data_IF_947698381511
#
_entry.id   IF_947698381511
#
_cell.length_a   1.000
_cell.length_b   1.000
_cell.length_c   1.000
_cell.angle_alpha   90.00
_cell.angle_beta   90.00
_cell.angle_gamma   90.00
#
_symmetry.space_group_name_H-M   'P 1'
#
loop_
_entity.id
_entity.type
_entity.pdbx_description
1 polymer ?
#
# COMPACT_ATOMS: atom_id res chain seq x y z
N UNK A 1 6.82 -12.80 -8.92
CA UNK A 1 7.83 -12.67 -7.91
C UNK A 1 8.32 -11.65 -7.85
N UNK A 2 9.16 -10.94 -6.90
CA UNK A 2 9.92 -9.63 -6.28
C UNK A 2 11.03 -9.97 -7.97
N UNK A 3 12.00 -10.85 -8.29
CA UNK A 3 13.00 -11.40 -9.13
C UNK A 3 12.28 -11.73 -10.61
N UNK A 4 11.48 -11.53 -10.98
CA UNK A 4 10.12 -11.11 -12.24
C UNK A 4 10.72 -9.70 -12.38
N UNK A 5 9.76 -9.05 -11.05
CA UNK A 5 10.28 -7.20 -12.01
C UNK A 5 11.10 -7.02 -11.66
N UNK A 6 12.17 -6.77 -11.57
CA UNK A 6 13.35 -6.65 -11.11
C UNK A 6 14.61 -7.19 -12.19
N UNK A 7 14.35 -7.70 -12.67
CA UNK A 7 14.75 -8.34 -14.12
C UNK A 7 14.20 -7.96 -15.02
N UNK A 8 12.75 -7.27 -15.40
CA UNK A 8 12.06 -7.17 -16.80
C UNK A 8 12.61 -5.38 -16.83
N UNK A 9 12.14 -4.72 -15.46
CA UNK A 9 12.44 -3.08 -15.47
C UNK A 9 13.69 -2.66 -14.73
N UNK A 10 13.83 -1.55 -14.83
CA UNK A 10 14.97 -0.56 -13.46
C UNK A 10 14.13 -0.65 -12.57
N UNK A 11 13.68 -1.11 -11.39
CA UNK A 11 12.96 -1.14 -10.52
C UNK A 11 13.42 -2.07 -9.61
N UNK A 12 13.05 -1.43 -8.30
CA UNK A 12 13.55 -2.13 -6.92
C UNK A 12 12.86 -2.29 -6.26
N UNK A 13 12.21 -3.31 -5.99
CA UNK A 13 11.55 -4.09 -4.57
C UNK A 13 12.35 -3.37 -3.10
N UNK A 14 11.76 -2.12 -2.89
CA UNK A 14 12.60 -1.75 -1.28
C UNK A 14 11.55 -2.88 0.05
N UNK A 15 10.76 -3.16 -0.06
CA UNK A 15 9.84 -3.52 1.13
C UNK A 15 8.43 -4.59 0.18
N UNK A 16 8.20 -5.69 0.51
CA UNK A 16 7.51 -6.57 0.34
C UNK A 16 7.01 -7.48 1.62
N UNK A 17 6.03 -6.97 2.31
CA UNK A 17 5.63 -7.45 4.26
C UNK A 17 4.44 -7.24 4.31
N UNK A 18 3.43 -8.11 4.95
CA UNK A 18 2.14 -8.09 5.68
C UNK A 18 2.35 -6.75 6.40
N UNK A 19 1.27 -5.67 5.94
CA UNK A 19 0.91 -4.66 6.64
C UNK A 19 0.40 -4.95 8.03
N UNK A 20 0.98 -4.67 8.81
CA UNK A 20 0.84 -5.45 10.58
C UNK A 20 -0.30 -4.37 11.10
N UNK A 21 -1.16 -4.69 12.33
CA UNK A 21 -2.66 -3.90 12.86
C UNK A 21 -3.15 -3.28 11.86
N UNK A 22 -3.17 -3.75 10.27
CA UNK A 22 -4.35 -2.82 9.51
C UNK A 22 -5.64 -3.96 9.73
N UNK A 23 -5.47 -4.83 10.02
CA UNK A 23 -6.90 -5.73 9.94
C UNK A 23 -7.43 -5.11 10.89
N UNK A 24 -9.59 -5.28 11.00
CA UNK A 24 -10.06 -4.98 11.65
C UNK A 24 -10.46 -6.11 13.04
N UNK A 25 -10.33 -5.55 14.30
CA UNK A 25 -10.48 -6.64 15.22
C UNK A 25 -11.91 -7.36 15.46
N UNK A 26 -12.13 -8.72 15.58
CA UNK A 26 -13.54 -8.80 16.09
C UNK A 26 -13.19 -10.48 16.66
N UNK A 27 -14.04 -11.48 16.83
CA UNK A 27 -13.88 -13.12 17.15
C UNK A 27 -12.99 -13.60 16.01
N UNK A 28 -13.33 -13.34 14.78
CA UNK A 28 -12.89 -13.41 13.67
C UNK A 28 -12.20 -12.28 12.92
N UNK A 29 -10.62 -11.84 13.23
CA UNK A 29 -10.23 -11.00 12.70
C UNK A 29 -9.96 -11.13 11.45
N UNK A 30 -9.90 -9.81 11.04
CA UNK A 30 -9.97 -9.56 9.39
C UNK A 30 -8.37 -9.71 8.94
N UNK A 31 -8.21 -9.88 7.69
CA UNK A 31 -6.66 -9.88 7.01
C UNK A 31 -5.96 -8.77 6.97
N UNK A 32 -4.35 -8.78 7.52
CA UNK A 32 -3.71 -7.57 7.11
C UNK A 32 -3.61 -7.54 5.73
N UNK A 33 -3.73 -6.32 5.73
CA UNK A 33 -2.96 -5.48 4.40
C UNK A 33 -1.74 -6.30 4.06
N UNK A 34 -1.40 -5.39 3.03
CA UNK A 34 0.23 -5.94 2.57
C UNK A 34 0.96 -3.86 2.48
N UNK A 35 2.15 -3.77 2.03
CA UNK A 35 2.70 -3.02 2.20
C UNK A 35 4.32 -3.67 1.00
N UNK A 36 3.66 -2.74 -0.29
CA UNK A 36 5.19 -2.59 -1.33
C UNK A 36 5.43 -1.36 -1.67
N UNK A 37 6.80 -1.59 -1.28
CA UNK A 37 7.46 -0.14 -1.99
C UNK A 37 8.88 -0.75 -3.17
N UNK A 38 7.97 0.30 -3.90
CA UNK A 38 9.41 0.03 -5.20
C UNK A 38 9.92 1.56 -5.69
N UNK A 39 11.15 1.08 -5.76
CA UNK A 39 12.14 2.20 -6.18
C UNK A 39 12.09 2.21 -7.54
N UNK A 40 12.57 3.31 -8.27
CA UNK A 40 12.54 3.41 -9.77
C UNK A 40 14.35 3.65 -9.78
N UNK A 41 15.19 3.10 -10.55
CA UNK A 41 16.39 2.93 -10.33
C UNK A 41 17.00 3.67 -11.86
N UNK A 42 17.72 4.86 -11.40
CA UNK A 42 18.53 5.55 -12.93
C UNK A 42 17.59 6.09 -14.29
N UNK A 43 16.26 6.20 -13.39
CA UNK A 43 15.20 6.61 -14.66
C UNK A 43 14.08 6.93 -13.84
N UNK A 44 13.41 8.03 -14.98
CA UNK A 44 11.81 8.29 -14.54
C UNK A 44 11.10 7.40 -14.72
N UNK A 45 9.92 7.29 -13.88
CA UNK A 45 9.48 5.87 -13.76
C UNK A 45 7.54 6.59 -14.24
N UNK A 46 6.40 6.36 -14.49
CA UNK A 46 5.56 6.46 -14.96
C UNK A 46 4.57 5.89 -14.36
N UNK A 47 3.94 6.33 -13.33
CA UNK A 47 2.91 5.36 -12.28
C UNK A 47 1.69 5.48 -12.55
N UNK A 48 0.62 4.40 -12.30
CA UNK A 48 -0.54 4.63 -12.48
C UNK A 48 -1.06 3.78 -11.47
N UNK A 49 -1.60 4.51 -10.13
CA UNK A 49 -2.19 4.01 -9.14
C UNK A 49 -4.52 3.74 -9.67
N UNK A 50 -4.00 2.91 -9.49
CA UNK A 50 -5.44 2.16 -9.21
C UNK A 50 -6.27 1.68 -7.90
N UNK A 51 -6.29 2.17 -7.00
CA UNK A 51 -6.47 1.58 -5.58
C UNK A 51 -8.12 1.95 -4.87
N UNK A 52 -8.32 1.35 -4.65
CA UNK A 52 -9.81 1.63 -3.52
C UNK A 52 -9.69 1.28 -2.24
N UNK A 53 -10.27 1.58 -1.27
CA UNK A 53 -10.18 1.43 0.44
C UNK A 53 -10.04 2.54 0.85
N UNK A 54 -9.78 3.92 0.30
CA UNK A 54 -8.46 4.75 0.38
C UNK A 54 -9.43 5.16 1.53
N UNK A 55 -10.77 6.07 1.00
CA UNK A 55 -11.58 7.51 2.13
C UNK A 55 -12.52 6.40 2.98
N UNK A 56 -12.83 5.11 2.52
CA UNK A 56 -13.92 4.27 3.62
C UNK A 56 -12.81 2.86 3.74
N UNK A 57 -13.10 2.72 5.12
CA UNK A 57 -12.67 1.40 5.45
C UNK A 57 -13.25 -0.14 4.90
N UNK A 58 -12.60 -0.64 4.70
CA UNK A 58 -12.98 -1.96 5.02
C UNK A 58 -13.80 -2.44 6.08
N UNK A 59 -15.23 -2.33 6.31
CA UNK A 59 -16.02 -2.46 7.21
C UNK A 59 -16.08 -3.82 8.26
N UNK A 60 -16.14 -3.49 9.25
CA UNK A 60 -16.46 -5.12 10.49
C UNK A 60 -17.95 -5.55 10.05
N UNK A 61 -18.45 -6.16 10.66
CA UNK A 61 -19.53 -7.00 10.72
C UNK A 61 -19.92 -7.85 12.31
N UNK A 62 -21.19 -7.40 12.56
CA UNK A 62 -22.12 -8.49 13.75
C UNK A 62 -21.04 -8.21 14.84
N UNK A 63 -20.81 -6.47 15.06
CA UNK A 63 -19.90 -5.97 15.57
C UNK A 63 -18.57 -6.12 16.10
N UNK A 64 -17.96 -6.39 14.91
CA UNK A 64 -16.58 -6.45 14.19
C UNK A 64 -15.96 -5.36 13.85
N UNK A 65 -14.77 -4.68 13.95
CA UNK A 65 -14.31 -3.46 14.23
C UNK A 65 -13.89 -3.29 12.32
N UNK A 66 -14.27 -2.42 11.96
CA UNK A 66 -12.96 -1.68 10.66
C UNK A 66 -11.95 -2.14 10.33
N UNK A 67 -11.24 -2.23 9.32
CA UNK A 67 -9.96 -2.08 9.23
C UNK A 67 -9.47 -0.43 8.67
N UNK A 68 -8.27 -0.59 8.86
CA UNK A 68 -7.62 0.65 8.32
C UNK A 68 -7.56 0.37 6.90
N UNK A 69 -7.80 1.66 6.32
CA UNK A 69 -7.87 2.35 4.50
C UNK A 69 -6.62 1.85 4.55
N UNK A 70 -6.35 1.85 3.09
CA UNK A 70 -4.89 2.00 2.32
C UNK A 70 -4.79 3.20 2.58
N UNK A 71 -3.11 3.17 2.09
CA UNK A 71 -2.62 4.52 1.89
C UNK A 71 -1.46 4.72 0.48
N UNK A 72 -1.44 5.70 -0.18
CA UNK A 72 -0.30 5.74 -0.50
C UNK A 72 0.54 6.88 -0.69
N UNK A 73 1.70 6.92 -0.81
CA UNK A 73 2.84 8.06 -0.67
C UNK A 73 4.02 7.86 -1.69
N UNK A 74 4.50 8.60 -1.95
CA UNK A 74 5.89 8.82 -2.76
C UNK A 74 6.89 9.13 -1.80
N UNK A 75 8.19 8.42 -1.02
CA UNK A 75 9.04 8.85 -0.74
C UNK A 75 9.92 9.39 -2.17
N UNK A 76 10.09 10.90 -1.23
CA UNK A 76 11.43 11.87 -2.19
C UNK A 76 13.04 11.28 -2.43
N UNK A 77 13.44 11.86 -2.86
CA UNK A 77 15.47 11.50 -3.03
C UNK A 77 15.75 12.33 -1.37
N UNK A 78 14.95 13.63 -1.18
CA UNK A 78 15.79 14.08 0.15
C UNK A 78 14.47 13.17 1.45
N UNK A 79 13.69 12.23 1.00
CA UNK A 79 13.07 11.84 2.29
C UNK A 79 11.59 12.26 2.83
N UNK A 80 11.29 13.06 1.76
CA UNK A 80 10.25 13.92 2.32
C UNK A 80 9.20 12.65 1.68
N UNK A 81 7.93 12.94 2.43
CA UNK A 81 6.83 11.85 2.12
C UNK A 81 5.73 13.27 1.15
N UNK A 82 5.18 12.67 0.39
CA UNK A 82 4.24 13.51 -0.04
C UNK A 82 3.10 12.27 -0.69
N UNK A 83 1.89 12.62 0.05
CA UNK A 83 0.75 11.45 -0.20
C UNK A 83 0.16 11.60 -1.36
N UNK A 84 -0.40 10.69 -2.01
CA UNK A 84 -0.88 10.17 -3.30
C UNK A 84 -2.52 9.68 -3.20
N UNK A 85 -3.41 10.18 -3.92
CA UNK A 85 -4.80 9.59 -3.96
C UNK A 85 -5.17 8.26 -4.31
N UNK A 86 -5.70 7.44 -3.73
CA UNK A 86 -6.33 6.08 -4.64
C UNK A 86 -6.12 6.17 -6.51
N UNK A 87 -6.78 7.00 -7.02
CA UNK A 87 -6.51 7.54 -8.58
C UNK A 87 -5.27 8.03 -9.00
N UNK A 88 -4.26 7.95 -9.39
CA UNK A 88 -3.93 9.03 -9.93
C UNK A 88 -2.94 8.37 -11.30
N UNK A 89 -2.11 9.58 -11.49
CA UNK A 89 -0.90 9.02 -12.79
C UNK A 89 0.07 10.08 -12.67
N UNK A 90 1.42 9.94 -11.83
CA UNK A 90 2.72 10.69 -11.76
C UNK A 90 3.73 10.34 -11.66
N UNK A 91 4.75 10.93 -11.82
CA UNK A 91 6.05 10.49 -12.27
C UNK A 91 7.01 10.34 -10.85
N UNK A 92 8.03 8.95 -11.14
CA UNK A 92 8.90 8.97 -10.29
C UNK A 92 9.95 9.07 -10.73
N UNK A 93 10.32 10.35 -9.90
CA UNK A 93 12.00 10.86 -10.19
C UNK A 93 13.15 9.29 -10.21
N UNK A 94 14.13 9.60 -10.47
CA UNK A 94 15.47 8.42 -9.99
C UNK A 94 15.60 8.24 -8.14
N UNK A 95 15.72 7.09 -7.96
CA UNK A 95 15.32 6.66 -6.90
C UNK A 95 14.65 7.26 -5.64
N UNK A 96 13.33 7.73 -6.29
CA UNK A 96 12.48 8.21 -5.02
C UNK A 96 11.47 7.02 -5.06
N UNK A 97 10.57 6.24 -3.96
CA UNK A 97 10.09 5.00 -3.71
C UNK A 97 8.44 5.46 -3.66
N UNK A 98 7.71 4.87 -4.45
CA UNK A 98 6.63 4.63 -4.19
C UNK A 98 6.03 3.81 -3.66
N UNK A 99 5.53 4.10 -2.12
CA UNK A 99 4.77 3.24 -1.34
C UNK A 99 3.43 2.83 -1.61
N UNK A 100 2.84 1.78 -1.34
CA UNK A 100 1.68 1.07 -2.07
C UNK A 100 0.90 0.29 -0.57
N UNK A 101 0.47 1.14 0.55
CA UNK A 101 -0.23 0.76 1.78
C UNK A 101 -1.94 -0.38 1.18
N UNK A 102 -1.73 -1.43 0.97
CA UNK A 102 -3.39 -2.02 0.88
C UNK A 102 -4.17 -2.38 2.21
N UNK A 103 -5.53 -1.72 1.71
CA UNK A 103 -5.97 -1.73 3.04
C UNK A 103 -6.40 -3.12 3.86
N UNK A 104 -6.25 -3.53 4.77
CA UNK A 104 -6.80 -4.83 5.82
C UNK A 104 -8.45 -5.07 5.53
N UNK A 105 -8.63 -5.96 6.20
CA UNK A 105 -10.20 -6.63 6.23
C UNK A 105 -10.71 -6.43 7.26
N UNK A 106 -11.97 -6.04 7.43
CA UNK A 106 -12.86 -5.81 8.83
C UNK A 106 -12.95 -7.03 9.71
N UNK A 107 -12.62 -6.90 10.74
CA UNK A 107 -13.64 -7.78 11.52
C UNK A 107 -14.53 -8.65 11.43
N UNK A 108 -14.93 -9.44 11.68
CA UNK A 108 -16.58 -10.28 12.43
C UNK A 108 -16.71 -10.79 13.81
N UNK A 109 -17.76 -10.39 14.18
CA UNK A 109 -18.31 -10.55 15.58
C UNK A 109 -17.31 -9.65 16.76
N UNK A 110 -18.22 -9.45 17.84
CA UNK A 110 -17.72 -8.87 19.00
C UNK A 110 -16.45 -9.60 19.41
N UNK A 111 -15.17 -8.53 20.12
CA UNK A 111 -13.78 -9.28 20.77
C UNK A 111 -13.90 -9.70 21.69
#
# INVERSE_FOLDING_TARGET
>A
PVEALEITYPLRVERYELREGSSGAGKHRGGNGLVRAIRSLDHTARVSLQCERRRFAPYGLQGGADAKPGHNYVVQGDGQIRDEPGKASLSLRPDEIIVVETPGGGGWGAA
#
